data_IF_991484905377
#
_entry.id   IF_991484905377
#
_cell.length_a   1.000
_cell.length_b   1.000
_cell.length_c   1.000
_cell.angle_alpha   90.00
_cell.angle_beta   90.00
_cell.angle_gamma   90.00
#
_symmetry.space_group_name_H-M   'P 1'
#
loop_
_entity.id
_entity.type
_entity.pdbx_description
1 polymer ?
#
# COMPACT_ATOMS: atom_id res chain seq x y z
N UNK A 1 14.47 6.07 5.19
CA UNK A 1 15.52 4.98 4.56
C UNK A 1 13.93 4.02 4.33
N UNK A 2 13.38 3.62 4.61
CA UNK A 2 12.18 2.25 4.84
C UNK A 2 11.47 2.38 3.69
N UNK A 3 10.56 3.53 3.36
CA UNK A 3 9.94 3.83 2.68
C UNK A 3 10.64 3.79 1.12
N UNK A 4 12.10 3.94 1.13
CA UNK A 4 12.19 3.75 -0.01
C UNK A 4 12.49 2.07 -0.51
N UNK A 5 12.85 1.01 0.12
CA UNK A 5 12.27 -0.62 0.68
C UNK A 5 11.09 -0.77 -0.06
N UNK A 6 10.01 -0.07 0.48
CA UNK A 6 8.70 -0.84 0.57
C UNK A 6 8.20 0.31 -0.84
N UNK A 7 8.79 0.78 -1.43
CA UNK A 7 8.52 1.32 -3.22
C UNK A 7 9.20 0.22 -3.85
N UNK A 8 10.36 -0.32 -3.52
CA UNK A 8 10.99 -1.41 -3.67
C UNK A 8 10.27 -2.58 -4.12
N UNK A 9 9.90 -3.37 -3.09
CA UNK A 9 8.96 -4.16 -2.72
C UNK A 9 7.96 -4.09 -3.73
N UNK A 10 6.94 -3.17 -3.74
CA UNK A 10 6.14 -2.99 -4.88
C UNK A 10 6.13 -2.81 -6.02
N UNK A 11 7.28 -2.39 -6.58
CA UNK A 11 7.59 -1.91 -7.88
C UNK A 11 8.41 -3.89 -8.59
N UNK A 12 8.63 -4.29 -7.32
CA UNK A 12 9.58 -5.61 -7.98
C UNK A 12 8.50 -6.84 -7.90
N UNK A 13 7.43 -6.61 -7.06
CA UNK A 13 6.00 -7.64 -7.03
C UNK A 13 5.75 -7.13 -8.11
N UNK A 14 5.18 -6.20 -9.00
CA UNK A 14 4.27 -5.73 -9.84
C UNK A 14 5.33 -6.34 -10.81
N UNK A 15 6.30 -5.79 -11.12
CA UNK A 15 7.09 -6.39 -12.21
C UNK A 15 7.06 -8.10 -12.44
N UNK A 16 7.50 -8.50 -11.49
CA UNK A 16 6.68 -9.97 -11.16
C UNK A 16 5.84 -10.66 -11.73
N UNK A 17 4.67 -9.87 -11.36
CA UNK A 17 3.19 -10.13 -11.34
C UNK A 17 2.86 -10.21 -12.85
N UNK A 18 3.20 -8.71 -13.52
CA UNK A 18 3.05 -8.77 -14.94
C UNK A 18 4.27 -9.44 -16.04
N UNK A 19 4.92 -10.19 -15.26
CA UNK A 19 5.96 -10.97 -16.23
C UNK A 19 5.39 -12.63 -16.39
N UNK A 20 4.29 -13.20 -15.46
CA UNK A 20 3.55 -13.78 -15.09
C UNK A 20 1.87 -14.33 -15.79
N UNK A 21 1.59 -13.00 -17.11
CA UNK A 21 0.12 -12.98 -17.61
C UNK A 21 1.19 -13.30 -18.90
N UNK A 22 0.18 -13.89 -20.01
CA UNK A 22 0.22 -13.85 -21.15
C UNK A 22 -0.27 -12.66 -22.19
N UNK A 23 0.00 -11.96 -22.16
CA UNK A 23 0.49 -10.12 -22.71
C UNK A 23 0.24 -10.27 -24.05
N UNK A 24 -1.56 -9.90 -24.17
CA UNK A 24 -1.66 -9.51 -25.89
C UNK A 24 -1.19 -8.16 -26.12
N UNK A 25 -1.03 -8.48 -27.58
CA UNK A 25 0.20 -7.28 -27.93
C UNK A 25 -0.28 -5.55 -27.82
N UNK A 26 -1.43 -5.37 -27.10
CA UNK A 26 -1.84 -4.34 -27.04
C UNK A 26 -1.17 -3.44 -25.95
N UNK A 27 -0.99 -4.25 -25.27
CA UNK A 27 -0.66 -3.90 -23.39
C UNK A 27 1.07 -3.68 -23.60
N UNK A 28 1.78 -4.01 -24.57
CA UNK A 28 2.95 -3.95 -24.72
C UNK A 28 3.98 -2.57 -24.54
N UNK A 29 2.63 -2.04 -25.75
CA UNK A 29 2.78 0.07 -25.38
C UNK A 29 2.94 0.77 -24.77
N UNK A 30 1.87 0.12 -23.65
CA UNK A 30 1.86 0.72 -21.89
C UNK A 30 2.75 0.31 -21.45
N UNK A 31 3.40 -1.00 -20.57
CA UNK A 31 4.03 -0.93 -20.16
C UNK A 31 5.74 -0.61 -20.49
N UNK A 32 5.83 -0.28 -21.76
CA UNK A 32 7.14 0.00 -22.98
C UNK A 32 6.90 2.00 -22.38
N UNK A 33 5.74 2.67 -22.28
CA UNK A 33 5.52 3.75 -21.90
C UNK A 33 6.10 4.07 -20.35
N UNK A 34 5.53 2.84 -19.66
CA UNK A 34 6.10 3.54 -17.96
C UNK A 34 7.31 3.09 -18.04
N UNK A 35 8.29 2.26 -18.63
CA UNK A 35 9.29 1.73 -18.03
C UNK A 35 10.23 2.91 -18.93
N UNK A 36 9.70 3.59 -20.21
CA UNK A 36 10.68 4.80 -20.32
C UNK A 36 10.40 5.86 -19.49
N UNK A 37 9.47 6.28 -19.03
CA UNK A 37 9.38 7.32 -18.16
C UNK A 37 9.80 6.65 -16.40
N UNK A 38 9.52 5.79 -16.21
CA UNK A 38 10.48 5.38 -14.85
C UNK A 38 12.20 5.32 -15.39
N UNK A 39 12.91 4.98 -16.26
CA UNK A 39 14.16 4.93 -16.90
C UNK A 39 14.32 6.85 -16.63
N UNK A 40 13.61 7.64 -17.46
CA UNK A 40 13.66 8.96 -17.53
C UNK A 40 13.45 9.70 -16.31
N UNK A 41 12.75 9.38 -15.13
CA UNK A 41 12.99 9.35 -13.79
C UNK A 41 14.20 8.95 -13.44
N UNK A 42 14.43 7.98 -13.33
CA UNK A 42 15.73 7.06 -12.83
C UNK A 42 16.63 7.97 -12.66
N UNK A 43 17.32 8.02 -14.13
CA UNK A 43 18.29 9.39 -14.94
C UNK A 43 18.18 10.83 -14.71
N UNK A 44 16.92 11.29 -14.30
CA UNK A 44 16.76 12.39 -13.65
C UNK A 44 17.36 12.76 -12.61
N UNK A 45 16.96 11.60 -11.72
CA UNK A 45 17.21 11.58 -10.12
C UNK A 45 18.74 11.92 -10.27
N UNK A 46 19.77 10.86 -10.98
CA UNK A 46 20.76 10.30 -10.89
C UNK A 46 21.98 11.97 -11.54
N UNK A 47 20.98 12.75 -12.00
CA UNK A 47 21.77 14.15 -12.92
C UNK A 47 21.54 15.04 -11.79
N UNK A 48 20.23 15.01 -11.08
CA UNK A 48 20.57 15.97 -9.98
C UNK A 48 20.72 15.83 -8.62
N UNK A 49 20.97 14.64 -8.68
CA UNK A 49 22.11 14.04 -7.49
C UNK A 49 23.63 14.38 -7.66
N UNK A 50 23.42 14.63 -9.17
CA UNK A 50 25.60 15.00 -8.93
C UNK A 50 25.72 16.90 -9.39
N UNK A 51 24.09 17.32 -9.30
CA UNK A 51 24.03 18.82 -8.59
C UNK A 51 23.54 19.28 -7.53
N UNK A 52 23.17 18.48 -6.85
CA UNK A 52 23.12 18.85 -5.33
C UNK A 52 23.98 18.99 -4.20
N UNK A 53 25.18 18.90 -4.49
CA UNK A 53 26.37 18.72 -3.64
C UNK A 53 26.57 20.72 -3.06
N UNK A 54 26.15 21.09 -3.75
CA UNK A 54 26.33 22.73 -3.25
C UNK A 54 24.99 23.32 -3.13
N UNK A 55 23.70 23.08 -2.36
CA UNK A 55 23.00 23.94 -1.47
C UNK A 55 22.43 22.70 -0.36
N UNK A 56 22.61 23.08 1.02
CA UNK A 56 21.34 22.02 1.97
C UNK A 56 20.15 22.89 2.02
N UNK A 57 19.48 23.68 0.92
CA UNK A 57 18.16 24.02 0.99
C UNK A 57 17.37 23.37 -0.15
N UNK A 58 18.27 22.81 -0.94
CA UNK A 58 17.81 22.20 -2.33
C UNK A 58 17.05 20.87 -2.14
N UNK A 59 17.77 20.09 -0.91
CA UNK A 59 17.05 19.00 -0.78
C UNK A 59 15.81 18.61 -0.02
N UNK A 60 15.41 19.80 0.94
CA UNK A 60 13.75 19.93 1.34
C UNK A 60 12.90 20.47 0.59
N UNK A 61 13.26 21.26 -0.56
CA UNK A 61 12.55 21.19 -2.08
C UNK A 61 12.01 20.00 -2.70
N UNK A 62 12.99 19.62 -3.03
CA UNK A 62 12.78 18.26 -3.51
C UNK A 62 12.65 17.56 -3.07
N UNK A 63 12.57 17.34 -1.51
CA UNK A 63 11.53 16.01 -1.06
C UNK A 63 10.15 16.17 -0.97
N UNK A 64 9.43 17.67 -0.89
CA UNK A 64 8.10 18.21 -1.52
C UNK A 64 8.07 18.12 -2.68
N UNK A 65 8.84 18.10 -3.90
CA UNK A 65 8.90 18.15 -5.44
C UNK A 65 8.44 16.58 -5.55
N UNK A 66 9.43 15.87 -5.24
CA UNK A 66 9.46 14.45 -5.35
C UNK A 66 8.48 13.49 -4.85
N UNK A 67 7.96 13.71 -3.35
CA UNK A 67 7.20 13.09 -2.65
C UNK A 67 5.70 14.00 -2.68
N UNK A 68 5.72 15.17 -3.13
CA UNK A 68 4.27 16.22 -2.48
C UNK A 68 3.70 16.03 -3.58
N UNK A 69 4.28 15.51 -4.93
CA UNK A 69 2.65 15.70 -6.12
C UNK A 69 2.52 14.63 -7.21
N UNK A 70 3.25 13.72 -7.12
CA UNK A 70 3.00 13.18 -8.59
C UNK A 70 3.13 11.27 -8.55
N UNK A 71 2.87 10.59 -7.54
CA UNK A 71 3.19 8.89 -7.59
C UNK A 71 2.07 8.39 -6.71
N UNK A 72 0.44 9.37 -6.86
CA UNK A 72 -0.49 9.39 -5.74
C UNK A 72 -1.59 8.52 -6.68
N UNK A 73 -2.13 8.90 -7.36
CA UNK A 73 -3.44 8.75 -8.16
C UNK A 73 -2.87 7.34 -9.36
N UNK A 74 -2.06 7.49 -10.04
CA UNK A 74 -1.48 6.25 -10.66
C UNK A 74 -1.71 4.82 -9.76
N UNK A 75 -0.50 4.70 -8.71
CA UNK A 75 -0.71 4.09 -8.11
C UNK A 75 -1.83 3.41 -7.17
N UNK A 76 -2.60 4.63 -7.05
CA UNK A 76 -4.16 3.78 -6.21
C UNK A 76 -5.10 3.17 -7.23
N UNK A 77 -5.15 3.72 -8.58
CA UNK A 77 -6.32 2.84 -9.35
C UNK A 77 -5.56 1.78 -10.02
N UNK A 78 -4.40 1.29 -10.15
CA UNK A 78 -3.98 -0.10 -10.12
C UNK A 78 -4.05 -0.93 -9.39
N UNK A 79 -4.17 -0.31 -7.80
CA UNK A 79 -4.30 -1.62 -6.51
C UNK A 79 -5.50 -1.62 -6.50
N UNK A 80 -6.69 -0.67 -6.84
CA UNK A 80 -8.08 -0.55 -6.49
C UNK A 80 -8.57 -1.95 -7.46
N UNK A 81 -7.87 -2.24 -8.55
CA UNK A 81 -8.14 -2.67 -9.47
C UNK A 81 -7.52 -4.25 -9.31
N UNK A 82 -6.73 -4.54 -8.46
CA UNK A 82 -6.17 -5.47 -8.73
C UNK A 82 -7.05 -6.16 -7.32
N UNK A 83 -7.23 -5.32 -6.22
CA UNK A 83 -7.77 -5.57 -5.11
C UNK A 83 -9.41 -6.58 -5.35
N UNK A 84 -9.81 -6.40 -6.58
CA UNK A 84 -10.95 -7.01 -6.94
C UNK A 84 -11.73 -7.95 -8.10
N UNK A 85 -10.21 -8.43 -8.18
CA UNK A 85 -10.13 -9.36 -10.32
C UNK A 85 -9.28 -10.80 -9.52
N UNK A 86 -8.94 -10.77 -8.43
CA UNK A 86 -8.25 -12.14 -8.14
C UNK A 86 -9.03 -13.60 -8.02
N UNK A 87 -8.95 -14.58 -9.33
CA UNK A 87 -9.47 -16.06 -8.84
C UNK A 87 -9.11 -16.38 -7.35
N UNK A 88 -10.05 -17.34 -7.03
CA UNK A 88 -9.83 -17.63 -5.42
C UNK A 88 -8.68 -18.79 -5.19
N UNK A 89 -7.71 -18.78 -4.77
CA UNK A 89 -7.01 -20.16 -4.49
C UNK A 89 -7.04 -20.29 -3.30
N UNK A 90 -6.90 -22.10 -3.38
CA UNK A 90 -7.57 -23.13 -2.17
C UNK A 90 -7.58 -22.64 -1.03
N UNK A 91 -8.66 -22.16 -0.77
CA UNK A 91 -8.87 -21.75 0.85
C UNK A 91 -8.17 -22.51 2.13
N UNK A 92 -6.45 -21.62 2.65
CA UNK A 92 -6.58 -21.58 3.99
C UNK A 92 -7.34 -21.10 4.87
N UNK A 93 -8.02 -21.62 5.75
CA UNK A 93 -8.87 -21.12 6.98
C UNK A 93 -7.77 -20.41 7.89
N UNK A 94 -7.71 -18.95 8.33
CA UNK A 94 -7.75 -18.09 9.11
C UNK A 94 -7.31 -19.17 10.46
N UNK A 95 -6.14 -19.10 11.01
CA UNK A 95 -6.24 -19.36 12.52
C UNK A 95 -7.14 -18.28 13.39
N UNK A 96 -7.64 -18.42 14.55
CA UNK A 96 -7.58 -17.87 15.45
C UNK A 96 -7.35 -16.23 15.99
N UNK A 97 -6.31 -16.65 15.72
CA UNK A 97 -4.63 -15.67 15.74
C UNK A 97 -5.19 -14.56 14.70
N UNK A 98 -4.98 -15.14 13.85
CA UNK A 98 -5.15 -14.17 11.97
C UNK A 98 -6.44 -13.67 12.33
N UNK A 99 -7.23 -14.20 12.70
CA UNK A 99 -8.97 -14.08 12.59
C UNK A 99 -9.34 -12.87 13.71
N UNK A 100 -8.53 -12.80 14.86
CA UNK A 100 -8.68 -11.80 15.52
C UNK A 100 -7.83 -10.29 14.93
N UNK A 101 -6.24 -10.56 14.79
CA UNK A 101 -5.52 -9.39 13.95
C UNK A 101 -6.38 -9.09 13.26
N UNK A 102 -6.82 -9.49 11.95
CA UNK A 102 -7.66 -9.06 11.12
C UNK A 102 -9.05 -8.06 11.11
N UNK A 103 -9.48 -8.87 12.36
CA UNK A 103 -10.93 -8.08 12.53
C UNK A 103 -10.71 -6.75 13.46
N UNK A 104 -9.52 -7.03 14.53
CA UNK A 104 -8.83 -5.38 15.20
C UNK A 104 -8.49 -4.62 14.50
N UNK A 105 -7.98 -5.21 13.53
CA UNK A 105 -6.97 -3.94 11.98
C UNK A 105 -8.03 -3.28 11.49
N UNK A 106 -9.16 -3.89 10.86
CA UNK A 106 -9.95 -3.66 9.89
C UNK A 106 -10.97 -2.75 10.90
N UNK A 107 -11.36 -3.26 12.02
CA UNK A 107 -12.10 -2.79 12.91
C UNK A 107 -11.77 -1.01 13.85
N UNK A 108 -10.73 -0.97 14.04
CA UNK A 108 -9.87 0.15 14.14
C UNK A 108 -9.98 0.93 13.03
N UNK A 109 -9.53 0.72 11.54
CA UNK A 109 -9.33 1.41 10.53
C UNK A 109 -10.53 2.06 10.21
N UNK A 110 -11.68 1.27 10.08
CA UNK A 110 -13.60 1.82 9.81
C UNK A 110 -13.79 2.86 11.32
N UNK A 111 -13.51 2.74 12.52
CA UNK A 111 -13.59 3.59 13.75
C UNK A 111 -13.09 4.88 13.10
N UNK A 112 -11.74 5.11 12.90
CA UNK A 112 -10.96 6.15 12.22
C UNK A 112 -11.56 6.84 11.07
N UNK A 113 -12.04 6.04 10.09
CA UNK A 113 -12.78 6.44 9.19
C UNK A 113 -14.11 7.34 9.31
N UNK A 114 -15.06 6.47 10.06
CA UNK A 114 -16.01 7.04 10.56
C UNK A 114 -15.74 8.63 11.33
N UNK A 115 -15.07 8.40 12.68
CA UNK A 115 -14.86 9.53 13.01
C UNK A 115 -14.47 10.63 12.32
N UNK A 116 -13.24 10.89 11.59
CA UNK A 116 -12.76 11.72 11.05
C UNK A 116 -13.12 12.04 9.20
N UNK A 117 -14.13 11.12 8.84
CA UNK A 117 -14.70 11.20 7.48
C UNK A 117 -14.55 12.87 7.02
N UNK A 118 -14.81 13.69 7.62
CA UNK A 118 -15.39 14.99 7.32
C UNK A 118 -13.70 15.66 7.00
N UNK A 119 -12.40 15.13 7.64
CA UNK A 119 -11.24 15.72 6.86
C UNK A 119 -10.65 15.33 5.69
N UNK A 120 -11.43 14.05 5.48
CA UNK A 120 -10.94 13.10 3.91
C UNK A 120 -11.21 14.27 2.97
N UNK A 121 -10.44 14.40 2.19
CA UNK A 121 -10.49 14.57 0.67
C UNK A 121 -10.65 13.61 -0.10
N UNK A 122 -11.41 13.85 -0.46
CA UNK A 122 -11.88 12.71 -1.81
C UNK A 122 -11.29 13.16 -2.89
N UNK A 123 -10.00 12.47 -3.49
CA UNK A 123 -9.11 12.55 -4.40
C UNK A 123 -9.80 11.65 -5.68
N UNK A 124 -10.33 10.33 -5.20
CA UNK A 124 -10.94 9.65 -6.37
C UNK A 124 -11.46 8.59 -5.61
N UNK A 125 -13.02 8.11 -6.60
CA UNK A 125 -13.85 8.02 -6.24
C UNK A 125 -13.96 6.69 -5.24
N UNK A 126 -13.11 6.11 -6.06
CA UNK A 126 -12.43 4.16 -5.31
C UNK A 126 -12.10 4.73 -3.89
N UNK A 127 -12.08 5.85 -3.68
CA UNK A 127 -11.10 6.09 -2.20
C UNK A 127 -12.37 7.13 -1.35
N UNK A 128 -13.47 7.24 -1.46
CA UNK A 128 -14.72 7.86 -0.89
C UNK A 128 -14.55 6.87 0.76
N UNK A 129 -15.08 7.54 1.77
CA UNK A 129 -15.15 7.27 3.18
C UNK A 129 -16.19 6.02 3.17
N UNK A 130 -17.18 6.17 2.02
CA UNK A 130 -18.02 4.59 2.33
C UNK A 130 -17.38 3.69 1.69
N UNK A 131 -16.75 3.92 0.73
CA UNK A 131 -16.39 2.45 -0.16
C UNK A 131 -15.03 2.01 0.79
N UNK A 132 -14.49 2.88 1.75
CA UNK A 132 -13.64 1.83 2.74
C UNK A 132 -14.17 1.47 3.64
N UNK A 133 -15.45 2.26 4.22
CA UNK A 133 -15.93 1.67 5.52
C UNK A 133 -16.66 0.17 4.83
N UNK A 134 -17.29 0.06 3.58
CA UNK A 134 -17.64 -0.94 3.27
C UNK A 134 -16.83 -2.36 3.05
N UNK A 135 -15.77 -1.70 2.04
CA UNK A 135 -14.34 -2.90 2.84
C UNK A 135 -13.63 -3.29 3.61
N UNK A 136 -13.87 -2.32 4.30
CA UNK A 136 -13.86 -3.12 6.17
C UNK A 136 -14.79 -3.74 6.57
N UNK A 137 -15.75 -3.48 6.67
CA UNK A 137 -17.29 -4.06 6.87
C UNK A 137 -17.04 -5.76 6.15
N UNK A 138 -16.76 -5.70 5.13
CA UNK A 138 -16.76 -6.90 3.91
C UNK A 138 -15.57 -7.84 4.39
N UNK A 139 -14.43 -7.42 5.00
CA UNK A 139 -13.35 -7.94 5.07
C UNK A 139 -14.01 -8.67 6.79
N UNK A 140 -14.30 -8.01 7.57
CA UNK A 140 -14.92 -8.63 8.96
C UNK A 140 -15.71 -9.72 8.96
N UNK A 141 -16.43 -9.46 8.17
CA UNK A 141 -17.88 -10.35 7.89
C UNK A 141 -17.34 -11.80 7.08
N UNK A 142 -16.35 -11.73 5.85
CA UNK A 142 -16.04 -12.28 5.24
C UNK A 142 -14.39 -12.89 5.42
N UNK A 143 -13.99 -12.78 7.19
CA UNK A 143 -12.29 -12.81 7.08
C UNK A 143 -12.21 -14.41 7.07
N UNK A 144 -12.98 -15.33 6.81
CA UNK A 144 -13.07 -16.75 7.21
C UNK A 144 -13.19 -17.82 5.68
N UNK A 145 -13.70 -16.54 4.74
CA UNK A 145 -14.17 -16.88 3.48
C UNK A 145 -12.59 -16.39 2.84
N UNK A 146 -12.02 -15.34 3.05
CA UNK A 146 -11.05 -14.79 2.05
C UNK A 146 -9.64 -15.39 2.29
N UNK A 147 -8.86 -15.61 1.39
CA UNK A 147 -7.23 -16.06 1.48
C UNK A 147 -6.96 -14.74 2.37
N UNK A 148 -6.00 -15.21 3.36
CA UNK A 148 -5.00 -14.02 3.90
C UNK A 148 -4.40 -13.57 3.56
N UNK A 149 -3.73 -13.57 2.03
CA UNK A 149 -3.21 -12.43 1.05
C UNK A 149 -4.25 -11.50 0.44
N UNK A 150 -5.50 -11.91 0.38
CA UNK A 150 -6.52 -10.72 0.15
C UNK A 150 -6.56 -10.08 1.37
N UNK A 151 -6.90 -10.14 2.32
CA UNK A 151 -7.27 -9.41 3.48
C UNK A 151 -6.06 -8.49 3.62
N UNK A 152 -4.54 -8.85 3.47
CA UNK A 152 -3.48 -8.50 3.85
C UNK A 152 -3.31 -7.21 3.13
N UNK A 153 -3.81 -7.46 1.34
CA UNK A 153 -3.28 -6.53 0.64
C UNK A 153 -4.69 -5.03 0.43
N UNK A 154 -6.02 -5.58 1.26
CA UNK A 154 -7.37 -5.01 1.66
C UNK A 154 -7.03 -3.85 2.54
N UNK A 155 -5.96 -4.57 3.83
CA UNK A 155 -5.71 -3.72 4.51
C UNK A 155 -4.32 -2.40 4.22
N UNK A 156 -3.64 -3.29 3.61
CA UNK A 156 -2.75 -1.85 3.09
C UNK A 156 -3.00 -1.42 2.23
N UNK A 157 -4.11 -1.58 1.79
CA UNK A 157 -5.28 -0.29 0.75
C UNK A 157 -5.91 1.09 1.40
N UNK A 158 -6.38 0.17 2.22
CA UNK A 158 -6.85 1.29 3.35
C UNK A 158 -5.75 1.93 4.04
N UNK A 159 -4.46 1.41 5.07
CA UNK A 159 -4.02 2.26 5.21
C UNK A 159 -3.04 3.24 4.51
N UNK A 160 -3.01 2.46 3.34
CA UNK A 160 -1.85 3.26 2.33
C UNK A 160 -3.17 4.65 2.02
N UNK A 161 -4.33 4.56 1.92
CA UNK A 161 -5.07 5.87 1.90
C UNK A 161 -5.23 6.66 2.96
N UNK A 162 -5.38 6.12 4.08
CA UNK A 162 -5.51 6.94 5.68
C UNK A 162 -4.04 7.90 5.93
N UNK A 163 -3.02 7.02 5.61
CA UNK A 163 -1.72 7.78 5.90
C UNK A 163 -1.69 8.88 5.04
N UNK A 164 -1.65 8.42 3.55
CA UNK A 164 -1.60 9.76 2.35
C UNK A 164 -2.78 10.33 2.93
N UNK A 165 -3.97 10.61 3.62
CA UNK A 165 -4.50 11.54 3.92
C UNK A 165 -4.35 12.05 5.63
N UNK A 166 -2.95 11.80 5.89
CA UNK A 166 -2.64 12.10 7.38
C UNK A 166 -3.20 11.99 8.52
N UNK A 167 -4.39 10.89 8.13
CA UNK A 167 -5.32 10.45 9.48
C UNK A 167 -4.54 9.62 10.40
N UNK A 168 -3.40 8.75 10.06
CA UNK A 168 -2.74 7.90 10.64
C UNK A 168 -1.28 8.03 10.58
N UNK A 169 -0.36 8.07 11.85
CA UNK A 169 0.76 7.88 11.32
C UNK A 169 1.09 6.37 11.35
N UNK A 170 2.58 6.07 10.73
CA UNK A 170 2.93 4.67 10.36
C UNK A 170 3.69 4.82 11.42
N UNK A 171 4.37 5.24 12.26
CA UNK A 171 4.83 4.86 13.82
C UNK A 171 3.86 4.38 14.59
N UNK A 172 2.62 5.47 14.79
CA UNK A 172 1.40 4.79 15.77
C UNK A 172 0.82 3.20 14.85
N UNK A 173 1.08 2.82 13.61
CA UNK A 173 0.30 2.64 13.36
C UNK A 173 1.15 0.56 13.76
N UNK A 174 2.27 0.76 12.91
CA UNK A 174 3.24 0.10 13.49
C UNK A 174 3.66 -0.36 14.86
N UNK A 175 3.37 0.54 16.06
CA UNK A 175 3.10 0.29 17.03
C UNK A 175 2.16 -0.51 17.76
N UNK A 176 1.14 -0.01 16.99
CA UNK A 176 -0.42 -0.94 17.29
C UNK A 176 -0.17 -2.67 16.88
N UNK A 177 -0.16 -2.34 15.22
CA UNK A 177 -0.11 -3.78 14.58
C UNK A 177 0.69 -4.64 15.01
N UNK A 178 1.96 -4.59 15.47
CA UNK A 178 3.33 -5.17 16.13
C UNK A 178 2.72 -6.36 16.39
N UNK A 179 2.22 -6.15 17.99
CA UNK A 179 2.22 -6.91 19.17
C UNK A 179 0.41 -7.99 18.47
N UNK A 180 0.01 -7.63 17.34
CA UNK A 180 -0.90 -8.09 16.82
C UNK A 180 -0.22 -9.39 15.97
N UNK A 181 0.77 -9.06 15.07
CA UNK A 181 1.17 -9.89 14.09
C UNK A 181 1.85 -10.56 14.58
N UNK A 182 2.96 -9.98 15.59
CA UNK A 182 3.45 -11.02 16.24
C UNK A 182 3.27 -11.85 16.83
N UNK A 183 1.51 -11.89 17.52
CA UNK A 183 1.08 -13.22 18.17
C UNK A 183 0.90 -14.03 17.17
N UNK A 184 0.28 -13.74 15.96
CA UNK A 184 -0.33 -14.60 14.87
C UNK A 184 0.93 -15.42 13.98
N UNK A 185 2.37 -15.10 14.22
CA UNK A 185 3.53 -16.01 13.60
C UNK A 185 4.02 -16.95 15.01
N UNK A 186 3.68 -16.56 16.28
CA UNK A 186 4.92 -17.40 16.81
C UNK A 186 5.93 -16.91 17.31
N UNK A 187 6.62 -16.02 15.97
CA UNK A 187 7.51 -15.73 15.94
C UNK A 187 8.17 -15.16 17.50
N UNK A 188 9.33 -15.41 17.89
CA UNK A 188 10.16 -15.13 18.70
C UNK A 188 10.95 -14.27 18.08
N UNK A 189 11.28 -13.04 17.87
CA UNK A 189 12.41 -12.62 17.26
C UNK A 189 13.70 -13.10 17.71
N UNK A 190 14.55 -12.88 16.94
CA UNK A 190 15.72 -13.02 17.05
C UNK A 190 16.61 -12.08 17.93
N UNK A 191 16.82 -11.56 19.44
CA UNK A 191 17.77 -11.16 20.03
C UNK A 191 19.18 -11.15 19.56
N UNK A 192 19.24 -10.34 19.04
CA UNK A 192 21.16 -10.41 18.41
C UNK A 192 21.48 -9.27 20.06
N UNK A 193 22.46 -10.10 20.71
CA UNK A 193 23.39 -10.00 21.71
C UNK A 193 24.19 -8.95 21.16
#
# INVERSE_FOLDING_TARGET
MILSAMCFFFILSWARHVRSQPVEAGLLGLVHGFLLASIGYACGCLLVSSMLTLSGVAYKMWQILVFGVVPSAICLAGAAYLVRNEPAPKSHRLSDAEATAIIEMFGRYKLIIIERQQEMKTVIEDCSPEHLINLCDEAIKNHQEYPFDKLCRWMGFVQGVLATQGLISVKEERDFSRPLLHAVHQYTPPTYP
#
